data_IF_407578231353
#
_entry.id   IF_407578231353
#
_cell.length_a   1.000
_cell.length_b   1.000
_cell.length_c   1.000
_cell.angle_alpha   90.00
_cell.angle_beta   90.00
_cell.angle_gamma   90.00
#
_symmetry.space_group_name_H-M   'P 1'
#
loop_
_entity.id
_entity.type
_entity.pdbx_description
1 polymer ?
#
# COMPACT_ATOMS: atom_id res chain seq x y z
N UNK A 1 12.72 5.57 -3.74
CA UNK A 1 12.01 4.57 -2.33
C UNK A 1 13.13 4.61 -1.24
N UNK A 2 13.83 4.29 -1.22
CA UNK A 2 14.52 4.19 -0.04
C UNK A 2 14.93 5.62 0.57
N UNK A 3 15.28 6.90 0.13
CA UNK A 3 15.06 8.17 0.84
C UNK A 3 13.44 8.41 1.17
N UNK A 4 13.01 8.48 0.57
CA UNK A 4 11.29 8.49 0.92
C UNK A 4 11.02 7.15 2.53
N UNK A 5 11.23 6.40 2.49
CA UNK A 5 11.31 5.51 3.47
C UNK A 5 11.92 6.48 5.10
N UNK A 6 13.54 6.50 4.58
CA UNK A 6 14.19 7.40 5.73
C UNK A 6 13.32 9.05 6.06
N UNK A 7 12.84 9.53 5.27
CA UNK A 7 11.96 10.72 5.78
C UNK A 7 10.46 10.50 6.42
N UNK A 8 10.56 8.82 6.26
CA UNK A 8 8.79 8.78 7.46
C UNK A 8 7.81 8.90 6.50
N UNK A 9 7.66 9.23 5.03
CA UNK A 9 7.39 9.36 3.77
C UNK A 9 6.72 7.94 3.90
N UNK A 10 5.21 7.70 3.39
CA UNK A 10 4.10 6.30 2.90
C UNK A 10 4.45 6.40 1.42
N UNK A 11 5.02 5.22 0.85
CA UNK A 11 5.24 4.54 -0.04
C UNK A 11 4.32 4.20 -0.93
N UNK A 12 3.39 4.94 -2.12
CA UNK A 12 2.65 4.13 -2.63
C UNK A 12 3.07 3.24 -4.22
N UNK A 13 3.29 2.43 -4.18
CA UNK A 13 3.47 1.34 -5.46
C UNK A 13 2.81 1.16 -6.78
N UNK A 14 2.37 1.61 -7.40
CA UNK A 14 1.92 1.79 -8.68
C UNK A 14 1.97 0.22 -9.65
N UNK A 15 2.14 0.00 -10.17
CA UNK A 15 1.90 -1.10 -11.14
C UNK A 15 2.98 -1.75 -11.10
N UNK A 16 3.08 -2.89 -12.50
CA UNK A 16 4.23 -3.62 -12.16
C UNK A 16 5.91 -3.23 -12.43
N UNK A 17 6.27 -2.23 -12.88
CA UNK A 17 7.49 -1.63 -13.20
C UNK A 17 7.89 -0.94 -11.81
N UNK A 18 6.75 -0.12 -10.74
CA UNK A 18 7.16 0.11 -9.92
C UNK A 18 7.39 -0.91 -8.79
N UNK A 19 6.21 -2.05 -9.06
CA UNK A 19 6.73 -3.02 -7.99
C UNK A 19 8.40 -3.88 -8.20
N UNK A 20 8.99 -3.91 -9.23
CA UNK A 20 10.44 -4.39 -9.50
C UNK A 20 10.99 -3.54 -8.94
N UNK A 21 10.87 -2.03 -9.14
CA UNK A 21 11.66 -1.12 -8.56
C UNK A 21 11.52 -1.01 -6.96
N UNK A 22 10.29 -1.79 -6.55
CA UNK A 22 10.49 -1.74 -5.01
C UNK A 22 11.17 -2.94 -4.64
N UNK A 23 10.78 -4.20 -5.27
CA UNK A 23 11.59 -5.35 -4.97
C UNK A 23 13.16 -5.16 -4.73
N UNK A 24 13.82 -4.15 -5.82
CA UNK A 24 14.99 -3.63 -5.54
C UNK A 24 15.24 -3.24 -4.10
N UNK A 25 14.50 -2.14 -3.73
CA UNK A 25 14.78 -1.62 -2.61
C UNK A 25 14.73 -2.23 -1.18
N UNK A 26 13.53 -3.05 -1.35
CA UNK A 26 13.26 -4.35 -0.36
C UNK A 26 14.60 -5.16 -0.42
N UNK A 27 15.25 -5.21 -1.48
CA UNK A 27 16.28 -6.29 -1.09
C UNK A 27 17.72 -5.55 -0.35
N UNK A 28 17.64 -4.08 -0.69
CA UNK A 28 18.51 -2.94 -0.04
C UNK A 28 18.05 -2.94 1.71
N UNK A 29 16.99 -2.75 2.10
CA UNK A 29 16.64 -2.34 2.74
C UNK A 29 15.13 -3.08 3.14
N UNK A 30 14.70 -4.26 3.83
CA UNK A 30 13.08 -4.72 3.77
C UNK A 30 12.55 -4.11 4.76
N UNK A 31 13.31 -3.41 5.82
CA UNK A 31 12.60 -2.30 6.17
C UNK A 31 11.19 -1.57 5.75
N UNK A 32 11.68 -1.23 4.60
CA UNK A 32 10.84 -0.41 3.89
C UNK A 32 9.36 -0.91 3.15
N UNK A 33 8.88 -1.84 3.65
CA UNK A 33 7.45 -2.76 3.93
C UNK A 33 6.96 -2.07 4.68
N UNK A 34 7.47 -1.90 5.97
CA UNK A 34 6.54 -0.98 6.93
C UNK A 34 5.82 0.34 6.34
N UNK A 35 6.65 1.07 5.28
CA UNK A 35 5.78 2.44 4.57
C UNK A 35 5.15 1.98 3.58
N UNK A 36 5.14 0.88 3.01
CA UNK A 36 4.72 0.34 1.44
C UNK A 36 3.34 -0.04 1.47
N UNK A 37 2.42 0.70 0.46
CA UNK A 37 1.34 0.00 -0.02
C UNK A 37 1.38 -0.19 -1.44
N UNK A 38 0.93 -1.53 -2.12
CA UNK A 38 0.52 -1.98 -3.09
C UNK A 38 -0.66 -1.29 -3.25
N UNK A 39 -1.29 -0.37 -4.37
CA UNK A 39 -1.77 0.49 -4.70
C UNK A 39 -2.66 -0.58 -5.56
N UNK A 40 -2.25 -1.13 -6.65
CA UNK A 40 -3.36 -2.45 -7.84
C UNK A 40 -2.61 -3.59 -8.26
N UNK A 41 -3.40 -4.27 -8.70
CA UNK A 41 -3.02 -6.05 -9.55
C UNK A 41 -2.90 -5.04 -11.05
N UNK A 42 -2.03 -4.78 -11.68
CA UNK A 42 -2.34 -4.56 -12.80
C UNK A 42 -2.12 -5.95 -13.78
N UNK A 43 -2.96 -5.86 -15.01
CA UNK A 43 -3.34 -6.52 -15.73
C UNK A 43 -1.99 -7.67 -16.28
N UNK A 44 -0.87 -7.05 -15.95
CA UNK A 44 0.66 -7.93 -16.32
C UNK A 44 0.56 -9.05 -15.64
N UNK A 45 1.63 -10.10 -16.26
CA UNK A 45 1.32 -11.52 -15.85
C UNK A 45 1.97 -11.18 -14.77
N UNK A 46 3.16 -10.92 -14.50
CA UNK A 46 4.35 -11.06 -13.31
C UNK A 46 4.05 -10.67 -12.43
N UNK A 47 3.30 -9.23 -12.37
CA UNK A 47 2.61 -8.46 -11.09
C UNK A 47 2.11 -9.42 -10.08
N UNK A 48 1.26 -10.34 -10.18
CA UNK A 48 0.73 -11.01 -9.49
C UNK A 48 1.91 -12.18 -8.78
N UNK A 49 2.50 -12.40 -9.58
CA UNK A 49 4.00 -13.49 -8.53
C UNK A 49 5.02 -12.82 -7.96
N UNK A 50 4.93 -11.24 -8.34
CA UNK A 50 5.86 -10.33 -7.72
C UNK A 50 5.13 -9.90 -6.51
N UNK A 51 4.02 -9.60 -5.86
CA UNK A 51 3.06 -9.19 -4.78
C UNK A 51 3.47 -10.53 -4.15
N UNK A 52 2.59 -11.72 -4.18
CA UNK A 52 2.86 -12.89 -4.02
C UNK A 52 3.88 -12.67 -3.10
N UNK A 53 5.26 -12.85 -4.00
CA UNK A 53 6.61 -13.07 -3.62
C UNK A 53 6.77 -12.04 -2.35
N UNK A 54 6.38 -10.65 -2.76
CA UNK A 54 6.61 -9.78 -1.73
C UNK A 54 5.71 -9.80 -0.38
N UNK A 55 4.77 -10.95 -0.88
CA UNK A 55 3.85 -10.64 0.46
C UNK A 55 3.11 -9.44 0.56
N UNK A 56 2.54 -8.94 -0.48
CA UNK A 56 1.84 -7.60 -0.47
C UNK A 56 0.91 -8.02 -1.52
N UNK A 57 -0.74 -7.38 -0.53
CA UNK A 57 -1.92 -7.32 -1.31
C UNK A 57 -2.12 -6.17 -1.84
N UNK A 58 -2.49 -6.19 -2.85
CA UNK A 58 -3.25 -4.76 -3.60
C UNK A 58 -4.02 -4.25 -3.26
N UNK A 59 -4.27 -3.16 -2.94
CA UNK A 59 -5.62 -2.20 -2.60
C UNK A 59 -6.61 -2.53 -3.40
N UNK A 60 -6.57 -2.42 -4.85
CA UNK A 60 -7.48 -2.70 -5.71
C UNK A 60 -7.19 -3.83 -6.86
N UNK A 61 -8.05 -3.86 -7.18
CA UNK A 61 -7.92 -5.55 -8.40
C UNK A 61 -9.07 -4.81 -9.41
N UNK A 62 -8.35 -3.80 -10.02
CA UNK A 62 -9.50 -3.19 -11.50
C UNK A 62 -9.06 -3.78 -12.57
N UNK A 63 -7.97 -4.42 -13.27
CA UNK A 63 -7.78 -5.13 -14.43
C UNK A 63 -6.72 -3.90 -15.02
N UNK A 64 -6.13 -3.01 -14.30
CA UNK A 64 -5.74 -1.74 -14.79
C UNK A 64 -4.21 -2.40 -15.53
N UNK A 65 -4.19 -1.56 -16.66
CA UNK A 65 -2.86 -1.69 -17.27
C UNK A 65 -2.33 -0.49 -17.72
N UNK A 66 -2.92 0.80 -17.29
CA UNK A 66 -2.30 2.62 -17.89
C UNK A 66 -0.82 2.43 -17.60
N UNK A 67 -1.03 2.12 -16.03
CA UNK A 67 0.63 2.84 -15.56
C UNK A 67 0.49 4.05 -15.40
N UNK A 68 1.34 5.06 -15.45
CA UNK A 68 1.77 6.52 -15.01
C UNK A 68 0.69 6.66 -13.59
N UNK A 69 1.13 6.23 -13.10
CA UNK A 69 0.58 6.66 -11.27
C UNK A 69 -1.20 6.34 -11.43
N UNK A 70 -1.65 5.99 -12.15
CA UNK A 70 -3.47 5.49 -11.75
C UNK A 70 -3.64 4.86 -10.89
N UNK A 71 -3.22 3.91 -11.06
CA UNK A 71 -3.25 2.53 -9.22
C UNK A 71 -3.10 3.41 -8.18
N UNK A 72 -1.87 4.75 -7.90
CA UNK A 72 -2.17 5.46 -6.81
C UNK A 72 -3.22 6.29 -6.75
N UNK A 73 -3.62 6.88 -8.14
CA UNK A 73 -4.10 7.92 -8.08
C UNK A 73 -5.69 6.99 -7.40
N UNK A 74 -6.06 5.95 -7.69
CA UNK A 74 -7.11 5.92 -7.26
C UNK A 74 -7.20 5.15 -6.51
N UNK A 75 -6.29 4.41 -5.54
CA UNK A 75 -6.29 4.21 -3.92
C UNK A 75 -6.05 5.15 -2.94
N UNK A 76 -5.85 6.09 -3.30
CA UNK A 76 -5.43 7.10 -2.66
C UNK A 76 -6.74 7.87 -2.03
N UNK A 77 -7.87 8.05 -2.54
CA UNK A 77 -9.05 8.37 -0.80
C UNK A 77 -9.19 7.25 -0.83
N UNK A 78 -9.26 5.91 -1.04
CA UNK A 78 -9.59 4.91 -0.22
C UNK A 78 -8.58 4.89 1.30
N UNK A 79 -6.96 5.45 1.14
CA UNK A 79 -6.12 5.74 1.91
C UNK A 79 -6.18 6.72 2.82
N UNK A 80 -6.83 7.48 2.24
CA UNK A 80 -7.17 8.84 2.97
C UNK A 80 -8.55 8.82 4.58
N UNK A 81 -9.02 7.91 3.29
CA UNK A 81 -10.66 7.40 4.26
C UNK A 81 -10.38 6.64 5.38
N UNK A 82 -9.14 5.86 5.06
CA UNK A 82 -8.90 4.68 6.24
C UNK A 82 -7.79 5.42 7.44
N UNK A 83 -7.25 6.65 6.79
CA UNK A 83 -6.86 7.55 8.44
C UNK A 83 -7.74 7.98 8.37
N UNK A 84 -8.86 8.69 8.23
CA UNK A 84 -9.69 9.89 8.73
C UNK A 84 -10.61 8.15 9.75
N UNK A 85 -10.76 7.13 9.40
CA UNK A 85 -11.39 6.01 10.07
C UNK A 85 -10.75 6.30 11.65
N UNK A 86 -9.40 5.73 11.11
CA UNK A 86 -8.79 5.39 12.58
C UNK A 86 -8.29 6.99 13.42
N UNK A 87 -8.34 7.70 13.04
CA UNK A 87 -8.55 9.38 14.07
C UNK A 87 -9.69 9.90 14.04
N UNK A 88 -10.63 9.83 13.52
CA UNK A 88 -12.03 10.03 13.61
C UNK A 88 -13.03 9.19 14.38
N UNK A 89 -13.07 7.95 14.15
CA UNK A 89 -14.41 7.29 15.09
C UNK A 89 -13.69 6.83 16.29
N UNK A 90 -15.11 6.86 16.93
CA UNK A 90 -14.93 5.98 18.49
C UNK A 90 -14.11 5.25 18.70
N UNK A 91 -13.68 5.01 19.69
CA UNK A 91 -12.77 3.29 19.82
C UNK A 91 -14.10 3.14 21.19
N UNK A 92 -13.70 1.73 21.40
CA UNK A 92 -14.77 1.11 22.58
C UNK A 92 -14.20 2.12 23.78
N UNK A 93 -13.14 2.40 24.28
CA UNK A 93 -13.05 3.43 25.30
C UNK A 93 -13.74 4.50 25.16
N UNK A 94 -13.44 5.30 24.16
CA UNK A 94 -13.72 6.80 24.11
C UNK A 94 -15.39 7.11 23.87
N UNK A 95 -16.35 5.63 23.73
CA UNK A 95 -17.43 5.32 23.70
C UNK A 95 -17.90 5.32 24.40
N UNK A 96 -17.12 4.69 25.73
CA UNK A 96 -17.65 4.00 27.03
C UNK A 96 -18.39 2.64 26.84
N UNK A 97 -17.91 1.79 25.59
CA UNK A 97 -18.59 0.53 25.77
C UNK A 97 -17.20 -0.64 26.12
N UNK A 98 -17.41 -1.52 26.93
CA UNK A 98 -16.68 -2.56 27.77
C UNK A 98 -15.83 -3.00 26.43
N UNK A 99 -14.95 -3.41 26.52
CA UNK A 99 -13.88 -4.37 25.50
C UNK A 99 -13.84 -5.61 26.12
N UNK A 100 -14.51 -6.29 25.51
CA UNK A 100 -14.49 -8.23 26.29
C UNK A 100 -13.62 -8.65 24.82
N UNK A 101 -12.72 -8.92 25.59
CA UNK A 101 -11.51 -10.19 24.74
C UNK A 101 -11.41 -11.16 25.60
#
# INVERSE_FOLDING_TARGET
MLAAYEKNMLLLIDGFIASCAYLCAFNINPAIKNNALSCHLSDEKGHALLLNYLGEKPILNLGLRLGEGTGCALAYPIIESAVRVMNEMASFENAGVTNKK
#
